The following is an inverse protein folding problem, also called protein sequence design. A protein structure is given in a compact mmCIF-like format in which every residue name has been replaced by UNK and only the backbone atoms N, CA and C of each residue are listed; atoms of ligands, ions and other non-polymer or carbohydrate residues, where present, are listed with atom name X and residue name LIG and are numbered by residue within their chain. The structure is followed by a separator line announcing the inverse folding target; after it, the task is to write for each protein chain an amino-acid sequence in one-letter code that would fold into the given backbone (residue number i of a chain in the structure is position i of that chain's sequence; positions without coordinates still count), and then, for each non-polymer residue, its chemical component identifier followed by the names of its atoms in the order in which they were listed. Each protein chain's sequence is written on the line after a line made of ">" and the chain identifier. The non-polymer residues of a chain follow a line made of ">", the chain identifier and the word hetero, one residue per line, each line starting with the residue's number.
data_IF_589287572941
#
_entry.id   IF_589287572941
#
_cell.length_a   1.000
_cell.length_b   1.000
_cell.length_c   1.000
_cell.angle_alpha   90.00
_cell.angle_beta   90.00
_cell.angle_gamma   90.00
#
_symmetry.space_group_name_H-M   'P 1'
#
loop_
_entity.id
_entity.type
_entity.pdbx_description
1 polymer ?
#
# COMPACT_ATOMS: atom_id res chain seq x y z
N UNK A 1 11.71 -9.31 -23.61
CA UNK A 1 11.28 -8.82 -22.01
C UNK A 1 10.12 -7.85 -22.93
N UNK A 2 9.05 -8.27 -21.92
CA UNK A 2 7.64 -7.22 -22.34
C UNK A 2 8.09 -6.08 -22.17
N UNK A 3 7.89 -4.32 -22.17
CA UNK A 3 7.69 -3.30 -21.81
C UNK A 3 6.60 -3.44 -21.11
N UNK A 4 6.60 -3.10 -19.67
CA UNK A 4 5.85 -2.81 -19.07
C UNK A 4 5.09 -1.78 -19.62
N UNK A 5 3.83 -1.46 -19.42
CA UNK A 5 3.36 -0.43 -19.60
C UNK A 5 2.55 0.37 -18.77
N UNK A 6 3.17 1.41 -17.94
CA UNK A 6 3.06 2.23 -17.07
C UNK A 6 1.86 2.82 -16.91
N UNK A 7 1.14 2.86 -16.54
CA UNK A 7 -0.24 3.43 -16.42
C UNK A 7 -0.02 4.74 -15.68
N UNK A 8 -0.13 6.04 -16.55
CA UNK A 8 -0.63 7.26 -16.20
C UNK A 8 -2.02 7.27 -15.70
N UNK A 9 -2.76 6.62 -14.36
CA UNK A 9 -3.73 7.28 -14.10
C UNK A 9 -3.96 8.26 -12.80
N UNK A 10 -3.97 9.38 -12.74
CA UNK A 10 -4.11 10.55 -11.73
C UNK A 10 -5.63 9.96 -11.46
N UNK A 11 -5.87 9.43 -9.92
CA UNK A 11 -6.87 9.61 -9.08
C UNK A 11 -7.27 10.53 -8.56
N UNK A 12 -8.42 11.46 -8.21
CA UNK A 12 -8.47 11.66 -6.95
C UNK A 12 -8.50 10.79 -5.73
N UNK A 13 -8.49 11.50 -4.29
CA UNK A 13 -8.43 10.27 -3.27
C UNK A 13 -9.98 9.68 -3.00
N UNK A 14 -11.18 9.92 -3.38
CA UNK A 14 -12.50 9.86 -3.23
C UNK A 14 -12.18 8.57 -4.54
N UNK A 15 -11.91 8.97 -5.76
CA UNK A 15 -12.16 7.58 -6.54
C UNK A 15 -11.31 6.75 -6.47
N UNK A 16 -9.82 6.79 -5.80
CA UNK A 16 -8.97 5.80 -5.66
C UNK A 16 -9.61 4.84 -4.46
N UNK A 17 -10.16 5.41 -3.24
CA UNK A 17 -10.83 4.51 -2.49
C UNK A 17 -12.13 3.76 -3.28
N UNK A 18 -12.50 4.18 -3.96
CA UNK A 18 -13.71 3.79 -4.55
C UNK A 18 -13.14 2.47 -5.39
N UNK A 19 -12.05 2.64 -6.31
CA UNK A 19 -11.36 2.16 -7.18
C UNK A 19 -10.98 0.76 -6.14
N UNK A 20 -10.73 0.52 -5.55
CA UNK A 20 -10.01 0.23 -4.43
C UNK A 20 -10.49 -0.65 -3.64
N UNK A 21 -11.72 -0.20 -3.37
CA UNK A 21 -12.36 -0.94 -2.13
C UNK A 21 -13.77 -1.91 -3.37
N UNK A 22 -13.65 -1.57 -4.32
CA UNK A 22 -14.34 -2.33 -5.13
C UNK A 22 -13.78 -3.65 -6.30
N UNK A 23 -12.30 -3.27 -6.14
CA UNK A 23 -11.25 -4.06 -6.65
C UNK A 23 -11.38 -5.75 -6.19
N UNK A 24 -11.97 -6.58 -7.40
CA UNK A 24 -12.43 -7.85 -6.87
C UNK A 24 -11.51 -8.69 -5.75
N UNK A 25 -10.17 -8.57 -5.77
CA UNK A 25 -9.36 -8.93 -4.82
C UNK A 25 -9.16 -8.89 -2.94
N UNK A 26 -9.71 -7.36 -3.29
CA UNK A 26 -9.76 -6.85 -1.63
C UNK A 26 -11.37 -6.83 -1.32
N UNK A 27 -12.53 -6.69 -1.90
CA UNK A 27 -13.51 -6.69 -2.11
C UNK A 27 -14.14 -8.05 -1.10
N UNK A 28 -13.73 -9.62 -1.71
CA UNK A 28 -13.75 -10.64 -1.82
C UNK A 28 -13.27 -10.81 -0.05
N UNK A 29 -12.14 -10.45 -0.09
CA UNK A 29 -11.45 -10.58 1.28
C UNK A 29 -11.93 -9.58 2.33
N UNK A 30 -12.75 -8.54 1.85
CA UNK A 30 -13.60 -7.70 2.84
C UNK A 30 -12.55 -6.91 3.85
N UNK A 31 -11.48 -6.22 2.51
CA UNK A 31 -10.69 -5.48 2.52
C UNK A 31 -11.10 -3.92 2.17
N UNK A 32 -11.17 -3.02 2.98
CA UNK A 32 -11.50 -1.61 2.53
C UNK A 32 -10.81 -0.34 2.73
N UNK A 33 -10.71 0.69 1.96
CA UNK A 33 -9.95 1.87 2.61
C UNK A 33 -11.10 2.88 3.26
N UNK A 34 -10.98 3.44 4.39
CA UNK A 34 -11.95 3.72 5.35
C UNK A 34 -11.69 5.46 5.57
N UNK A 35 -10.22 5.52 5.38
CA UNK A 35 -9.90 7.10 5.38
C UNK A 35 -8.61 6.98 4.44
N UNK A 36 -8.27 8.25 3.93
CA UNK A 36 -7.24 8.59 2.87
C UNK A 36 -6.91 10.28 2.89
N UNK A 37 -6.04 10.51 2.97
CA UNK A 37 -5.94 12.02 2.54
C UNK A 37 -5.66 12.13 0.55
N UNK A 38 -5.71 13.61 0.76
CA UNK A 38 -6.08 14.16 -1.08
C UNK A 38 -4.61 14.13 -1.62
N UNK A 39 -3.42 14.01 -1.09
CA UNK A 39 -2.20 14.29 -1.35
C UNK A 39 -1.42 12.71 -1.15
N UNK A 40 -2.36 11.73 -0.73
CA UNK A 40 -2.06 10.35 -0.86
C UNK A 40 -0.59 9.88 0.54
N UNK A 41 -1.15 10.61 1.30
CA UNK A 41 0.63 10.38 2.71
C UNK A 41 -0.27 9.96 3.79
N UNK A 42 -1.32 10.10 3.59
CA UNK A 42 -1.93 8.72 4.68
C UNK A 42 -3.33 7.78 4.20
N UNK A 43 -3.56 6.45 4.99
CA UNK A 43 -4.20 5.67 4.28
C UNK A 43 -4.42 4.80 5.33
N UNK A 44 -6.02 4.50 5.62
CA UNK A 44 -6.83 3.77 7.00
C UNK A 44 -7.38 2.38 6.07
N UNK A 45 -6.85 1.44 6.08
CA UNK A 45 -7.12 -0.21 5.69
C UNK A 45 -8.26 -0.48 7.10
N UNK A 46 -9.14 -1.37 6.71
CA UNK A 46 -9.95 -1.71 7.31
C UNK A 46 -9.92 -3.16 6.73
N UNK A 47 -9.58 -4.40 7.78
CA UNK A 47 -10.42 -5.97 7.62
C UNK A 47 -11.47 -5.92 8.46
N UNK A 48 -12.40 -6.47 7.35
CA UNK A 48 -13.64 -6.56 8.33
C UNK A 48 -13.54 -7.68 8.58
N UNK A 49 -14.08 -8.54 9.59
CA UNK A 49 -14.02 -9.81 10.22
C UNK A 49 -15.28 -10.77 9.95
N UNK A 50 -15.25 -11.46 8.97
CA UNK A 50 -16.26 -12.11 8.41
C UNK A 50 -16.11 -13.28 8.02
N UNK A 51 -17.30 -14.37 8.03
CA UNK A 51 -17.57 -15.91 7.24
C UNK A 51 -16.42 -16.03 6.26
N UNK A 52 -16.57 -15.09 5.14
CA UNK A 52 -15.81 -14.78 3.84
C UNK A 52 -14.40 -15.02 4.10
N UNK A 53 -13.52 -14.33 5.51
CA UNK A 53 -11.76 -14.22 5.48
C UNK A 53 -11.75 -15.36 6.85
N UNK A 54 -12.48 -15.69 7.02
CA UNK A 54 -12.06 -17.05 8.48
C UNK A 54 -11.11 -18.14 7.98
N UNK A 55 -10.76 -18.70 8.99
CA UNK A 55 -9.56 -19.79 8.92
C UNK A 55 -10.77 -20.65 9.53
N UNK A 56 -9.99 -21.89 9.15
CA UNK A 56 -10.37 -23.03 10.13
C UNK A 56 -10.73 -22.66 11.91
N UNK A 57 -9.75 -21.92 12.42
CA UNK A 57 -9.21 -21.75 13.52
C UNK A 57 -10.18 -20.52 14.02
N UNK A 58 -11.31 -20.33 13.06
CA UNK A 58 -12.02 -18.76 13.34
C UNK A 58 -11.16 -17.42 13.62
N UNK A 59 -10.30 -17.26 12.83
CA UNK A 59 -9.47 -16.24 13.00
C UNK A 59 -9.67 -15.55 11.46
N UNK A 60 -9.18 -14.00 10.76
CA UNK A 60 -8.98 -13.92 9.97
C UNK A 60 -7.71 -14.47 9.34
N UNK A 61 -8.04 -15.40 8.03
CA UNK A 61 -6.96 -15.99 7.26
C UNK A 61 -5.64 -15.15 6.97
N UNK A 62 -4.42 -15.96 6.99
CA UNK A 62 -3.65 -14.91 6.87
C UNK A 62 -3.04 -14.16 5.76
N UNK A 63 -3.14 -15.04 4.69
CA UNK A 63 -3.60 -14.45 3.19
C UNK A 63 -4.54 -13.38 2.83
N UNK A 64 -5.22 -12.88 3.91
CA UNK A 64 -6.29 -11.96 3.85
C UNK A 64 -5.63 -10.72 4.37
N UNK A 65 -5.23 -10.83 5.24
CA UNK A 65 -3.87 -10.08 6.04
C UNK A 65 -2.73 -10.03 5.25
N UNK A 66 -2.36 -10.28 4.35
CA UNK A 66 -0.91 -10.51 3.89
C UNK A 66 -1.58 -9.85 2.51
N UNK A 67 -2.79 -9.79 1.97
CA UNK A 67 -3.87 -9.12 0.63
C UNK A 67 -3.97 -7.68 1.24
N UNK A 68 -4.51 -7.31 2.70
CA UNK A 68 -4.41 -6.13 3.45
C UNK A 68 -3.12 -5.20 3.38
N UNK A 69 -2.02 -5.68 3.32
CA UNK A 69 -0.63 -5.02 3.59
C UNK A 69 0.07 -4.59 2.58
N UNK A 70 0.00 -5.68 1.05
CA UNK A 70 0.95 -5.58 -0.19
C UNK A 70 0.25 -3.80 -0.63
N UNK A 71 -1.13 -3.82 -1.22
CA UNK A 71 -1.02 -2.71 -2.61
C UNK A 71 -0.67 -1.32 -2.32
N UNK A 72 -0.59 -1.19 -0.43
CA UNK A 72 -1.19 0.70 -0.48
C UNK A 72 0.02 1.28 -0.51
N UNK A 73 1.42 0.89 -0.35
CA UNK A 73 2.55 1.63 -0.16
C UNK A 73 2.83 1.90 -1.37
N UNK A 74 2.73 0.70 -2.18
CA UNK A 74 2.76 0.95 -3.78
C UNK A 74 1.93 1.87 -4.74
N UNK A 75 0.85 1.78 -3.93
CA UNK A 75 -0.08 2.66 -4.59
C UNK A 75 -0.59 4.30 -4.23
N UNK A 76 0.15 4.51 -2.82
CA UNK A 76 0.56 5.65 -2.35
C UNK A 76 1.47 6.30 -3.22
N UNK A 77 2.78 6.02 -3.44
CA UNK A 77 3.62 6.58 -3.88
C UNK A 77 3.35 6.45 -5.69
N UNK A 78 2.65 5.43 -6.47
CA UNK A 78 2.27 5.35 -7.93
C UNK A 78 1.34 6.78 -7.33
N UNK A 79 0.51 7.32 -6.83
CA UNK A 79 -0.40 8.49 -7.07
C UNK A 79 0.33 9.85 -6.48
N UNK A 80 1.12 9.83 -5.89
CA UNK A 80 2.11 10.88 -5.19
C UNK A 80 2.99 11.30 -6.72
N UNK A 81 3.55 10.58 -7.13
CA UNK A 81 4.29 10.78 -8.19
C UNK A 81 3.46 11.21 -9.99
N UNK A 82 2.49 10.34 -9.78
CA UNK A 82 1.17 10.51 -10.94
C UNK A 82 0.61 12.11 -10.61
N UNK A 83 0.16 12.39 -9.60
CA UNK A 83 -0.34 13.41 -9.35
C UNK A 83 0.58 14.48 -9.91
N UNK A 84 1.70 15.21 -9.38
CA UNK A 84 2.84 15.18 -10.03
C UNK A 84 2.84 15.28 -11.66
N UNK A 85 2.39 14.40 -12.81
CA UNK A 85 2.92 14.41 -14.21
C UNK A 85 3.73 13.62 -14.09
N UNK A 86 4.90 13.22 -13.20
CA UNK A 86 5.62 12.05 -13.52
C UNK A 86 5.65 10.34 -13.05
N UNK A 87 4.83 10.13 -13.71
CA UNK A 87 3.96 8.98 -13.35
C UNK A 87 5.55 7.54 -13.54
N UNK A 88 5.82 6.85 -12.08
CA UNK A 88 6.95 6.02 -12.22
C UNK A 88 6.19 4.86 -12.20
N UNK A 89 7.26 3.66 -12.43
CA UNK A 89 7.20 2.65 -12.14
C UNK A 89 6.98 2.09 -10.71
N UNK A 90 6.10 1.54 -9.71
CA UNK A 90 6.35 1.18 -8.64
C UNK A 90 5.56 -0.13 -8.47
N UNK A 91 6.43 -1.23 -7.81
CA UNK A 91 6.10 -2.57 -6.96
C UNK A 91 6.71 -2.99 -5.79
N UNK A 92 5.72 -3.67 -5.22
CA UNK A 92 6.20 -4.26 -3.88
C UNK A 92 7.47 -5.31 -4.64
N UNK A 93 8.43 -5.29 -3.80
CA UNK A 93 9.16 -6.25 -4.50
C UNK A 93 9.70 -7.21 -3.28
N UNK A 94 8.74 -7.56 -1.83
CA UNK A 94 9.49 -8.11 -0.62
C UNK A 94 8.31 -7.85 0.55
N UNK A 95 7.58 -8.75 1.18
CA UNK A 95 6.57 -8.72 2.36
C UNK A 95 7.60 -9.13 3.38
N UNK A 96 8.43 -8.72 4.65
CA UNK A 96 8.46 -9.89 5.47
C UNK A 96 7.11 -9.20 6.50
N UNK A 97 6.11 -10.87 7.16
CA UNK A 97 5.18 -10.47 7.71
C UNK A 97 5.38 -11.70 8.91
N UNK A 98 4.91 -11.52 10.39
CA UNK A 98 4.71 -11.77 11.46
C UNK A 98 3.74 -12.16 11.86
N UNK A 99 2.99 -12.68 11.85
CA UNK A 99 1.66 -12.91 12.96
C UNK A 99 1.70 -13.35 14.16
N UNK A 100 1.00 -12.17 15.12
CA UNK A 100 1.79 -12.27 16.63
C UNK A 100 0.47 -12.92 17.35
N UNK A 101 -0.54 -12.81 17.12
CA UNK A 101 -2.14 -13.23 17.26
C UNK A 101 -3.20 -13.41 16.33
N UNK A 102 -3.95 -14.59 16.84
CA UNK A 102 -4.99 -14.60 15.56
C UNK A 102 -6.35 -13.60 15.91
N UNK A 103 -6.12 -12.67 15.01
CA UNK A 103 -7.29 -11.94 14.39
C UNK A 103 -8.60 -12.56 14.65
N UNK A 104 -9.45 -12.03 15.72
CA UNK A 104 -10.78 -13.00 15.72
C UNK A 104 -11.72 -11.52 16.10
N UNK A 105 -11.24 -10.19 15.79
CA UNK A 105 -12.41 -9.21 14.99
C UNK A 105 -11.55 -8.54 14.01
N UNK A 106 -12.35 -6.83 14.08
CA UNK A 106 -11.73 -6.76 12.52
C UNK A 106 -10.22 -5.84 12.86
N UNK A 107 -9.44 -5.63 11.94
CA UNK A 107 -8.25 -5.03 11.88
C UNK A 107 -7.98 -3.84 10.83
N UNK A 108 -7.46 -3.12 12.00
CA UNK A 108 -7.22 -1.92 11.57
C UNK A 108 -5.94 -1.68 10.94
N UNK A 109 -5.19 -1.38 9.90
CA UNK A 109 -4.06 -1.04 9.56
C UNK A 109 -3.74 0.87 9.36
N UNK A 110 -2.53 1.16 9.33
CA UNK A 110 -2.37 2.70 9.03
C UNK A 110 -0.88 2.34 8.41
N UNK A 111 -1.47 3.01 6.82
CA UNK A 111 -0.25 3.48 5.90
C UNK A 111 0.33 4.68 5.99
N UNK A 112 1.76 5.24 6.23
CA UNK A 112 1.84 6.44 6.84
C UNK A 112 3.28 7.25 5.75
N UNK A 113 3.29 7.89 4.87
CA UNK A 113 4.42 8.43 4.09
C UNK A 113 5.04 9.49 4.85
N UNK A 114 6.26 10.21 5.17
CA UNK A 114 6.98 11.09 5.09
C UNK A 114 6.85 12.11 4.03
N UNK A 115 7.26 13.83 4.40
CA UNK A 115 7.85 14.64 3.47
C UNK A 115 9.07 13.90 2.80
N UNK A 116 10.16 12.94 4.46
CA UNK A 116 11.50 12.49 3.93
C UNK A 116 11.28 11.68 2.89
N UNK A 117 10.25 10.73 3.01
CA UNK A 117 10.33 9.94 1.99
C UNK A 117 9.87 9.71 1.40
N UNK A 118 9.49 10.97 0.73
CA UNK A 118 9.09 11.00 -0.40
C UNK A 118 10.36 12.08 -0.97
N UNK A 119 11.58 13.19 -0.20
CA UNK A 119 11.90 13.69 -0.94
C UNK A 119 13.58 12.62 -0.90
N UNK A 120 13.48 11.40 -0.34
CA UNK A 120 14.71 10.43 -0.54
C UNK A 120 14.70 9.73 -1.80
N UNK A 121 13.55 9.41 -2.00
CA UNK A 121 12.58 8.83 -3.23
C UNK A 121 13.02 9.57 -4.43
N UNK A 122 12.60 10.97 -4.42
CA UNK A 122 13.11 11.97 -5.23
C UNK A 122 14.50 12.02 -5.78
N UNK A 123 15.55 12.37 -4.62
CA UNK A 123 16.72 12.34 -4.86
C UNK A 123 17.43 11.14 -5.42
N UNK A 124 17.06 9.62 -5.11
CA UNK A 124 17.75 8.73 -5.37
C UNK A 124 17.34 8.41 -6.86
N UNK A 125 15.84 8.47 -6.92
CA UNK A 125 15.09 8.71 -9.01
C UNK A 125 16.12 9.74 -9.53
N UNK A 126 17.01 10.71 -8.90
CA UNK A 126 17.58 11.46 -9.75
C UNK A 126 19.00 11.39 -9.98
N UNK A 127 19.42 10.46 -9.00
CA UNK A 127 21.03 9.84 -9.21
C UNK A 127 20.88 8.54 -9.75
N UNK A 128 20.33 7.95 -9.45
CA UNK A 128 20.08 5.83 -10.03
C UNK A 128 19.33 5.93 -10.49
N UNK A 129 18.38 6.58 -10.80
CA UNK A 129 16.84 6.18 -11.79
C UNK A 129 15.66 5.03 -11.22
N UNK A 130 16.15 4.33 -9.71
CA UNK A 130 15.45 3.66 -9.02
C UNK A 130 15.56 4.27 -7.08
N UNK A 131 14.70 3.49 -6.94
CA UNK A 131 14.38 3.47 -4.97
C UNK A 131 13.93 2.43 -4.74
N UNK A 132 14.64 2.03 -3.47
CA UNK A 132 13.61 0.95 -2.81
C UNK A 132 13.93 1.48 -1.22
N UNK A 133 13.17 1.04 -0.54
CA UNK A 133 12.43 1.49 1.13
C UNK A 133 11.90 0.76 1.47
N UNK A 134 11.77 0.18 2.95
CA UNK A 134 11.22 -0.59 3.88
C UNK A 134 10.53 0.37 4.40
N UNK A 135 8.71 -0.10 5.04
CA UNK A 135 8.51 0.44 5.52
C UNK A 135 7.68 -0.44 6.27
N UNK A 136 7.72 0.13 7.94
CA UNK A 136 7.23 -1.59 8.52
C UNK A 136 5.21 -0.50 8.97
N UNK A 137 4.99 -1.40 9.29
CA UNK A 137 3.64 -1.44 9.41
C UNK A 137 2.70 -2.67 10.19
N UNK A 138 1.70 -2.13 10.90
CA UNK A 138 1.24 -3.39 12.06
C UNK A 138 -0.55 -3.01 11.37
N UNK A 139 -1.08 -4.55 11.71
CA UNK A 139 -2.61 -5.06 11.48
C UNK A 139 -3.04 -4.95 13.28
N UNK A 140 -3.82 -4.02 13.51
CA UNK A 140 -4.16 -4.08 14.97
C UNK A 140 -5.47 -4.39 15.33
N UNK A 141 -5.64 -4.75 16.37
CA UNK A 141 -7.24 -5.74 16.64
C UNK A 141 -8.41 -4.07 17.69
N UNK A 142 -9.55 -4.27 17.71
CA UNK A 142 -10.42 -3.66 18.02
C UNK A 142 -9.60 -2.75 19.44
N UNK A 143 -8.95 -3.84 19.96
CA UNK A 143 -8.72 -3.78 21.83
C UNK A 143 -6.94 -3.01 21.47
N UNK A 144 -6.68 -2.47 20.14
CA UNK A 144 -5.53 -1.50 20.27
C UNK A 144 -4.36 -2.86 20.57
N UNK A 145 -4.43 -4.39 20.12
CA UNK A 145 -3.07 -5.01 20.17
C UNK A 145 -3.11 -5.48 19.00
N UNK A 146 -1.33 -5.40 18.66
CA UNK A 146 -0.77 -6.01 17.16
C UNK A 146 -1.17 -7.57 17.19
N UNK A 147 -1.96 -7.78 15.60
CA UNK A 147 -2.17 -8.96 15.16
C UNK A 147 -1.31 -9.82 14.31
N UNK A 148 -0.27 -8.50 14.03
CA UNK A 148 0.38 -8.69 12.80
C UNK A 148 1.31 -7.35 12.72
N UNK A 149 2.99 -7.79 12.54
CA UNK A 149 3.92 -7.17 12.06
C UNK A 149 4.49 -7.13 10.79
N UNK A 150 4.37 -6.45 9.76
CA UNK A 150 5.08 -6.65 8.50
C UNK A 150 5.83 -5.54 8.14
N UNK A 151 6.91 -5.78 7.40
CA UNK A 151 8.18 -4.90 6.67
C UNK A 151 7.21 -4.60 4.90
N UNK A 152 7.70 -3.95 4.52
CA UNK A 152 6.93 -3.90 3.08
C UNK A 152 8.14 -2.86 2.38
N UNK A 153 8.83 -3.96 1.35
CA UNK A 153 9.69 -3.43 0.33
C UNK A 153 9.19 -2.92 -0.74
N UNK A 154 9.42 -1.47 -0.97
CA UNK A 154 8.73 -0.85 -2.10
C UNK A 154 9.96 -0.41 -3.00
N UNK A 155 9.59 -0.79 -4.48
CA UNK A 155 10.75 -0.31 -5.26
C UNK A 155 9.91 0.62 -6.16
N UNK A 156 11.19 1.76 -6.64
CA UNK A 156 10.36 2.48 -7.60
C UNK A 156 11.60 2.76 -8.81
N UNK A 157 10.93 2.95 -9.98
CA UNK A 157 11.84 3.41 -11.06
C UNK A 157 11.33 4.05 -12.02
N UNK A 158 12.11 5.42 -12.30
CA UNK A 158 12.05 6.34 -13.58
C UNK A 158 12.45 5.67 -14.83
N UNK A 159 11.45 4.48 -15.13
CA UNK A 159 12.00 3.57 -16.79
C UNK A 159 11.63 4.50 -17.87
N UNK A 160 10.92 5.61 -17.79
CA UNK A 160 10.66 7.19 -18.95
C UNK A 160 11.61 7.64 -18.74
N UNK A 161 12.54 7.75 -17.99
CA UNK A 161 13.55 9.22 -17.73
C UNK A 161 13.13 10.36 -17.77
N UNK A 162 11.34 10.06 -16.64
CA UNK A 162 10.96 11.97 -16.48
C UNK A 162 12.20 12.82 -15.79
N UNK A 163 12.31 13.71 -16.51
CA UNK A 163 12.97 14.82 -15.83
C UNK A 163 11.91 15.56 -14.18
N UNK A 164 12.83 15.25 -13.09
CA UNK A 164 12.81 15.23 -11.90
C UNK A 164 12.79 16.74 -11.23
N UNK A 165 13.14 17.46 -12.21
CA UNK A 165 13.81 18.97 -11.66
C UNK A 165 13.08 19.68 -11.30
N UNK A 166 11.10 19.55 -12.39
CA UNK A 166 9.85 19.85 -12.12
C UNK A 166 9.21 19.61 -10.38
N UNK A 167 9.91 18.60 -9.40
CA UNK A 167 9.20 18.21 -8.53
C UNK A 167 10.46 19.07 -7.04
#
# INVERSE_FOLDING_TARGET
>A
MSKVKIVNRKYSSKLLRKVMNFFPPLLVNRIKIIENDSDFMNLKVEVKYSWLNKNLQKAIFGGTIFSAIDPYYAVMYWQIFSTKGIPMEVWIKKVEIRYRKAAKSNLEIVFSLTGNDIKNAIASLKSDGKYEVWHDVNAIDKNQEVCTEARVLVHIKNSKKHDLNIL
#
